data_IF_343376164888
#
_entry.id   IF_343376164888
#
_cell.length_a   1.000
_cell.length_b   1.000
_cell.length_c   1.000
_cell.angle_alpha   90.00
_cell.angle_beta   90.00
_cell.angle_gamma   90.00
#
_symmetry.space_group_name_H-M   'P 1'
#
loop_
_entity.id
_entity.type
_entity.pdbx_description
1 polymer ?
#
# COMPACT_ATOMS: atom_id res chain seq x y z
N UNK A 1 -21.11 -24.71 55.69
CA UNK A 1 -20.63 -24.04 56.60
C UNK A 1 -18.77 -23.52 56.49
N UNK A 2 -18.25 -22.28 56.53
CA UNK A 2 -16.72 -21.69 56.57
C UNK A 2 -16.57 -21.71 54.72
N UNK A 3 -16.45 -20.66 54.32
CA UNK A 3 -16.11 -19.37 54.32
C UNK A 3 -15.15 -18.75 54.63
N UNK A 4 -14.36 -18.90 53.24
CA UNK A 4 -13.00 -18.15 53.88
C UNK A 4 -12.66 -17.62 52.64
N UNK A 5 -13.10 -16.50 51.98
CA UNK A 5 -11.94 -15.11 51.03
C UNK A 5 -11.05 -15.48 49.68
N UNK A 6 -12.05 -15.27 48.63
CA UNK A 6 -11.33 -14.79 47.41
C UNK A 6 -11.73 -13.14 47.36
N UNK A 7 -10.57 -12.82 47.54
CA UNK A 7 -10.40 -11.33 47.29
C UNK A 7 -9.18 -11.07 46.48
N UNK A 8 -9.50 -10.83 45.34
CA UNK A 8 -8.93 -9.16 44.11
C UNK A 8 -9.87 -9.06 42.85
N UNK A 9 -11.24 -8.40 42.81
CA UNK A 9 -11.45 -7.77 41.92
C UNK A 9 -10.60 -6.44 41.98
N UNK A 10 -9.81 -6.28 40.68
CA UNK A 10 -9.54 -5.08 39.93
C UNK A 10 -10.10 -5.36 38.42
N UNK A 11 -11.78 -4.67 38.15
CA UNK A 11 -11.75 -4.19 37.21
C UNK A 11 -11.02 -3.18 36.82
N UNK A 12 -10.30 -3.47 35.38
CA UNK A 12 -10.04 -2.34 35.00
C UNK A 12 -10.78 -1.73 33.67
N UNK A 13 -10.94 -0.50 33.38
CA UNK A 13 -12.08 -0.39 32.81
C UNK A 13 -12.14 -0.24 31.27
N UNK A 14 -13.05 -1.27 30.51
CA UNK A 14 -13.25 -1.18 29.10
C UNK A 14 -13.09 0.60 28.70
N UNK A 15 -12.24 1.01 27.88
CA UNK A 15 -12.66 1.51 27.27
C UNK A 15 -12.95 1.44 25.70
N UNK A 16 -14.38 1.95 25.75
CA UNK A 16 -15.31 1.80 24.33
C UNK A 16 -14.24 2.61 23.47
N UNK A 17 -13.82 1.70 22.43
CA UNK A 17 -13.38 2.36 21.43
C UNK A 17 -14.22 2.30 20.31
N UNK A 18 -15.11 3.53 20.11
CA UNK A 18 -16.34 3.91 19.54
C UNK A 18 -15.42 3.50 18.08
N UNK A 19 -15.69 2.47 17.39
CA UNK A 19 -15.81 2.44 16.05
C UNK A 19 -16.24 3.20 14.64
N UNK A 20 -16.02 4.47 14.78
CA UNK A 20 -16.36 5.60 13.92
C UNK A 20 -15.42 5.04 12.53
N UNK A 21 -16.25 4.61 11.23
CA UNK A 21 -15.57 3.75 10.17
C UNK A 21 -15.15 5.11 9.29
N UNK A 22 -13.86 5.04 8.93
CA UNK A 22 -13.31 5.48 7.97
C UNK A 22 -13.44 5.22 6.84
N UNK A 23 -14.85 5.62 5.97
CA UNK A 23 -15.10 5.83 4.85
C UNK A 23 -14.19 6.35 4.04
N UNK A 24 -13.81 5.32 2.88
CA UNK A 24 -12.80 5.57 1.58
C UNK A 24 -13.27 6.45 0.57
N UNK A 25 -13.41 7.93 1.12
CA UNK A 25 -13.95 8.72 0.22
C UNK A 25 -13.26 8.90 -1.47
N UNK A 26 -13.21 7.83 -2.44
CA UNK A 26 -12.59 8.40 -3.89
C UNK A 26 -12.64 9.95 -4.03
N UNK A 27 -11.23 9.57 -4.63
CA UNK A 27 -10.80 11.02 -5.27
C UNK A 27 -11.35 11.06 -6.54
N UNK A 28 -12.27 11.70 -6.69
CA UNK A 28 -13.01 12.53 -7.70
C UNK A 28 -13.64 13.70 -7.66
N UNK A 29 -12.82 14.77 -8.05
CA UNK A 29 -12.41 16.09 -8.25
C UNK A 29 -11.47 16.77 -9.32
N UNK A 30 -12.27 16.01 -10.82
CA UNK A 30 -12.30 16.52 -11.84
C UNK A 30 -12.52 18.45 -11.66
N UNK A 31 -11.67 19.61 -12.14
CA UNK A 31 -11.84 20.43 -11.72
C UNK A 31 -12.90 21.20 -12.81
N UNK A 32 -14.30 21.78 -12.58
CA UNK A 32 -14.96 22.73 -12.82
C UNK A 32 -14.37 23.94 -13.15
N UNK A 33 -13.95 24.32 -14.24
CA UNK A 33 -13.40 25.43 -14.40
C UNK A 33 -15.32 26.81 -14.64
N UNK A 34 -14.96 27.34 -13.27
CA UNK A 34 -16.41 28.21 -13.83
C UNK A 34 -15.53 30.16 -14.43
N UNK A 35 -15.79 29.94 -15.91
CA UNK A 35 -15.58 31.24 -15.98
C UNK A 35 -16.45 32.30 -15.69
N UNK A 36 -16.37 33.55 -15.09
CA UNK A 36 -17.40 34.57 -14.87
C UNK A 36 -16.86 35.82 -16.01
N UNK A 37 -17.79 35.20 -17.02
CA UNK A 37 -17.75 36.56 -18.03
C UNK A 37 -18.92 37.38 -17.56
N UNK A 38 -17.83 38.51 -17.20
CA UNK A 38 -19.38 39.82 -17.30
C UNK A 38 -19.87 40.16 -18.16
N UNK A 39 -20.73 39.88 -18.32
CA UNK A 39 -21.93 40.87 -19.91
C UNK A 39 -22.37 41.80 -18.77
N UNK A 40 -22.34 42.94 -19.67
CA UNK A 40 -22.95 44.06 -19.19
C UNK A 40 -23.98 44.01 -19.91
N UNK A 41 -25.33 43.80 -19.41
CA UNK A 41 -27.00 44.22 -19.96
C UNK A 41 -26.61 45.61 -20.46
N UNK A 42 -27.24 45.75 -21.67
CA UNK A 42 -28.00 47.15 -21.89
C UNK A 42 -29.06 46.88 -22.28
N UNK A 43 -30.37 46.87 -21.78
CA UNK A 43 -31.53 47.12 -22.09
C UNK A 43 -32.20 47.79 -23.52
N UNK A 44 -32.68 47.41 -24.50
CA UNK A 44 -33.05 48.07 -25.92
C UNK A 44 -34.49 48.27 -25.44
N UNK A 45 -34.57 49.71 -24.58
CA UNK A 45 -36.30 50.03 -24.19
C UNK A 45 -36.64 51.21 -24.12
N UNK A 46 -36.62 52.60 -24.83
CA UNK A 46 -37.84 53.07 -25.39
C UNK A 46 -37.32 54.12 -26.32
N UNK A 47 -38.49 53.59 -27.42
CA UNK A 47 -38.16 54.28 -28.56
C UNK A 47 -38.78 55.87 -28.48
N UNK A 48 -38.09 56.80 -28.10
CA UNK A 48 -38.47 57.97 -28.47
C UNK A 48 -37.87 59.05 -29.42
N UNK A 49 -38.84 58.90 -30.57
CA UNK A 49 -38.02 59.73 -32.07
C UNK A 49 -39.01 60.98 -31.60
N UNK A 50 -37.86 62.19 -31.27
CA UNK A 50 -38.46 63.54 -31.45
C UNK A 50 -38.12 63.31 -32.95
N UNK A 51 -38.75 64.06 -33.86
CA UNK A 51 -38.44 64.73 -35.18
C UNK A 51 -38.09 66.35 -35.20
N UNK A 52 -36.89 66.15 -35.18
CA UNK A 52 -36.43 67.85 -35.59
C UNK A 52 -36.59 67.87 -37.16
N UNK A 53 -38.10 68.73 -37.48
CA UNK A 53 -38.02 68.94 -38.67
C UNK A 53 -36.42 69.98 -39.56
N UNK A 54 -36.07 69.93 -40.33
CA UNK A 54 -35.33 71.12 -40.55
C UNK A 54 -35.86 72.06 -41.18
N UNK A 55 -35.85 73.45 -40.85
CA UNK A 55 -36.55 74.87 -41.46
C UNK A 55 -35.18 74.90 -42.04
N UNK A 56 -34.97 75.72 -42.87
CA UNK A 56 -33.66 76.02 -43.49
C UNK A 56 -33.49 77.92 -42.28
N UNK A 57 -31.79 78.01 -42.47
CA UNK A 57 -31.48 78.88 -42.19
C UNK A 57 -30.75 79.43 -40.55
N UNK A 58 -29.82 79.94 -40.65
CA UNK A 58 -28.56 80.07 -39.11
C UNK A 58 -28.42 78.57 -38.51
N UNK A 59 -26.97 78.54 -38.21
CA UNK A 59 -26.39 77.45 -37.44
C UNK A 59 -26.19 77.52 -36.23
N UNK A 60 -27.74 77.78 -35.26
CA UNK A 60 -26.99 77.56 -33.66
C UNK A 60 -27.71 76.15 -33.63
N UNK A 61 -26.81 75.11 -33.27
CA UNK A 61 -27.22 73.39 -33.20
C UNK A 61 -26.98 73.65 -31.31
N UNK A 62 -28.25 73.25 -30.86
CA UNK A 62 -28.04 72.85 -29.06
C UNK A 62 -27.50 71.23 -29.13
N UNK A 63 -26.58 71.31 -28.49
CA UNK A 63 -25.63 70.29 -28.44
C UNK A 63 -25.54 69.88 -26.37
N UNK A 64 -26.73 69.00 -26.10
CA UNK A 64 -26.44 68.47 -24.73
C UNK A 64 -24.84 67.79 -24.92
N UNK A 65 -24.13 67.93 -24.20
CA UNK A 65 -22.70 66.94 -23.87
C UNK A 65 -23.06 65.71 -22.87
N UNK A 66 -22.73 64.83 -23.29
CA UNK A 66 -22.95 63.58 -22.69
C UNK A 66 -21.76 62.82 -21.28
N UNK A 67 -21.06 64.15 -21.11
CA UNK A 67 -19.66 63.88 -20.52
C UNK A 67 -20.14 64.05 -18.80
N UNK A 68 -19.47 63.33 -17.76
CA UNK A 68 -19.89 63.36 -16.34
C UNK A 68 -19.31 64.23 -15.86
N UNK A 69 -19.86 65.72 -14.96
CA UNK A 69 -19.70 66.99 -15.10
C UNK A 69 -18.01 67.38 -14.25
N UNK A 70 -17.60 65.82 -13.99
CA UNK A 70 -16.76 66.43 -13.43
C UNK A 70 -14.91 66.01 -13.97
N UNK A 71 -15.10 65.51 -15.71
CA UNK A 71 -13.76 64.68 -16.33
C UNK A 71 -13.77 66.43 -16.76
N UNK A 72 -14.06 67.49 -17.26
CA UNK A 72 -13.44 68.80 -17.64
C UNK A 72 -13.43 69.77 -16.27
N UNK A 73 -12.62 70.58 -16.39
CA UNK A 73 -12.57 71.36 -15.10
C UNK A 73 -14.16 72.68 -15.11
N UNK A 74 -14.88 72.10 -15.19
CA UNK A 74 -16.34 72.59 -15.44
C UNK A 74 -16.87 72.86 -13.99
N UNK A 75 -16.85 73.74 -13.15
CA UNK A 75 -17.35 74.54 -12.04
C UNK A 75 -18.65 74.65 -12.56
N UNK A 76 -19.36 75.05 -13.93
CA UNK A 76 -20.82 75.47 -14.51
C UNK A 76 -20.56 74.97 -15.50
N UNK A 77 -22.10 73.97 -15.56
CA UNK A 77 -22.52 73.66 -17.18
C UNK A 77 -22.56 74.42 -18.18
N UNK A 78 -21.81 74.67 -19.10
CA UNK A 78 -21.75 75.66 -20.06
C UNK A 78 -23.16 75.64 -21.80
N UNK A 79 -23.62 74.65 -21.08
CA UNK A 79 -24.48 73.75 -21.56
C UNK A 79 -25.96 73.35 -21.00
N UNK A 80 -26.84 74.57 -20.85
CA UNK A 80 -28.10 74.69 -19.77
C UNK A 80 -29.31 74.65 -21.13
N UNK A 81 -30.43 74.16 -20.69
CA UNK A 81 -31.76 74.32 -21.69
C UNK A 81 -32.45 74.69 -20.49
N UNK A 82 -33.52 75.61 -20.66
CA UNK A 82 -34.46 75.90 -19.97
C UNK A 82 -35.70 76.36 -20.74
N UNK A 83 -37.17 75.76 -20.47
CA UNK A 83 -38.87 76.02 -21.04
C UNK A 83 -39.18 77.13 -21.03
N UNK A 84 -39.10 77.88 -22.19
CA UNK A 84 -39.81 79.20 -21.66
C UNK A 84 -41.55 79.53 -21.05
N UNK A 85 -42.10 80.20 -20.80
CA UNK A 85 -43.37 80.33 -20.53
C UNK A 85 -44.73 79.82 -21.78
N UNK A 86 -44.05 80.04 -22.75
CA UNK A 86 -44.76 80.02 -24.23
C UNK A 86 -44.20 77.81 -24.48
N UNK A 87 -42.97 77.25 -23.96
CA UNK A 87 -43.28 76.01 -24.21
C UNK A 87 -42.05 75.71 -24.87
N UNK A 88 -41.24 76.53 -25.13
CA UNK A 88 -39.91 76.47 -26.32
C UNK A 88 -38.46 76.31 -24.98
N UNK A 89 -37.65 75.63 -25.57
CA UNK A 89 -36.51 75.04 -24.96
C UNK A 89 -35.15 76.25 -25.42
N UNK A 90 -34.70 76.90 -24.61
CA UNK A 90 -34.10 78.25 -24.95
C UNK A 90 -32.82 77.65 -24.33
N UNK A 91 -31.42 77.92 -24.58
CA UNK A 91 -29.97 77.66 -24.39
C UNK A 91 -29.49 79.00 -23.53
N UNK A 92 -29.26 78.36 -22.32
CA UNK A 92 -28.80 79.72 -21.63
C UNK A 92 -27.23 79.36 -21.24
N UNK A 93 -26.88 80.38 -21.08
CA UNK A 93 -25.14 80.54 -20.84
C UNK A 93 -25.01 80.47 -19.54
N UNK A 94 -23.78 79.81 -19.08
CA UNK A 94 -23.20 79.29 -17.95
C UNK A 94 -22.85 80.68 -17.29
N UNK A 95 -23.00 82.00 -17.52
CA UNK A 95 -22.92 82.82 -16.60
C UNK A 95 -24.65 83.22 -15.87
N UNK A 96 -25.63 82.70 -16.46
CA UNK A 96 -26.90 83.06 -16.15
C UNK A 96 -27.25 81.62 -15.37
N UNK A 97 -26.62 80.95 -14.79
CA UNK A 97 -26.82 79.42 -14.63
C UNK A 97 -26.67 79.88 -12.75
N UNK A 98 -28.11 79.09 -12.22
CA UNK A 98 -27.90 79.22 -10.56
C UNK A 98 -27.21 77.91 -9.90
N UNK A 99 -26.89 76.90 -10.73
CA UNK A 99 -26.78 75.48 -9.59
C UNK A 99 -25.21 75.30 -8.76
N UNK A 100 -25.46 74.97 -7.75
CA UNK A 100 -24.04 74.66 -7.52
C UNK A 100 -22.81 74.05 -7.98
N UNK A 101 -21.59 73.93 -8.22
CA UNK A 101 -20.48 73.24 -8.43
C UNK A 101 -20.90 72.07 -7.51
N UNK A 102 -20.64 70.34 -8.83
CA UNK A 102 -20.49 69.60 -8.33
C UNK A 102 -19.84 69.04 -7.34
N UNK A 103 -19.37 68.52 -6.42
CA UNK A 103 -18.06 68.35 -5.77
C UNK A 103 -17.43 66.64 -6.30
N UNK A 104 -16.31 66.66 -6.42
CA UNK A 104 -15.43 65.48 -6.84
C UNK A 104 -15.43 64.63 -6.59
N UNK A 105 -15.96 63.20 -6.85
CA UNK A 105 -15.61 61.82 -6.00
C UNK A 105 -14.68 61.55 -5.28
N UNK A 106 -14.22 61.11 -4.10
CA UNK A 106 -13.14 60.92 -3.42
C UNK A 106 -11.70 59.95 -4.29
N UNK A 107 -12.70 58.81 -5.03
CA UNK A 107 -11.70 58.01 -5.05
C UNK A 107 -10.88 58.23 -6.74
N UNK A 108 -11.74 59.40 -7.28
CA UNK A 108 -10.78 60.30 -8.79
C UNK A 108 -9.89 60.77 -7.61
N UNK A 109 -9.74 61.50 -6.56
CA UNK A 109 -8.97 62.19 -6.05
C UNK A 109 -7.65 61.07 -5.97
N UNK A 110 -8.30 60.51 -4.93
CA UNK A 110 -6.85 59.04 -4.85
C UNK A 110 -6.01 58.96 -6.20
N UNK A 111 -7.18 58.26 -7.20
CA UNK A 111 -6.31 57.62 -8.70
C UNK A 111 -5.63 59.37 -9.13
N UNK A 112 -5.92 60.31 -9.28
CA UNK A 112 -4.89 61.58 -10.03
C UNK A 112 -4.03 61.99 -9.04
N UNK A 113 -3.82 61.85 -7.68
CA UNK A 113 -2.85 61.58 -6.86
C UNK A 113 -1.67 60.78 -7.34
N UNK A 114 -1.99 59.93 -7.07
CA UNK A 114 -0.95 58.54 -7.94
C UNK A 114 -0.71 58.71 -9.13
N UNK A 115 -1.77 59.02 -10.01
CA UNK A 115 -0.84 59.37 -11.72
C UNK A 115 0.09 60.62 -11.35
N UNK A 116 -0.41 61.65 -10.71
CA UNK A 116 0.12 62.96 -10.17
C UNK A 116 1.37 62.49 -9.72
N UNK A 117 1.27 61.70 -8.78
CA UNK A 117 2.86 60.96 -8.31
C UNK A 117 4.12 60.48 -9.37
N UNK A 118 3.29 59.46 -9.96
CA UNK A 118 3.87 58.97 -11.08
C UNK A 118 4.67 60.18 -12.07
N UNK A 119 3.68 60.64 -12.87
CA UNK A 119 3.95 61.30 -13.66
C UNK A 119 5.26 62.91 -13.31
N UNK A 120 4.87 63.18 -11.63
CA UNK A 120 6.36 63.87 -11.17
C UNK A 120 7.96 62.69 -11.30
N UNK A 121 7.53 61.20 -10.82
CA UNK A 121 8.47 60.73 -11.10
C UNK A 121 9.57 60.73 -12.32
N UNK A 122 8.80 60.52 -13.06
CA UNK A 122 9.00 60.74 -14.95
C UNK A 122 9.27 61.90 -15.65
N UNK A 123 8.91 63.16 -14.14
CA UNK A 123 9.54 64.67 -15.27
C UNK A 123 8.43 64.49 -16.49
N UNK A 124 7.07 64.24 -16.54
CA UNK A 124 6.29 64.51 -17.80
C UNK A 124 5.90 65.63 -17.66
N UNK A 125 6.39 67.21 -18.70
CA UNK A 125 5.43 68.47 -18.70
C UNK A 125 4.02 68.18 -19.09
N UNK A 126 3.21 69.11 -18.58
CA UNK A 126 1.82 69.66 -18.53
C UNK A 126 1.44 69.53 -20.51
N UNK A 127 2.51 69.99 -21.20
CA UNK A 127 1.97 70.40 -22.66
C UNK A 127 2.47 69.02 -23.57
N UNK A 128 1.33 68.12 -23.55
CA UNK A 128 1.03 67.05 -24.61
C UNK A 128 1.58 65.86 -24.46
N UNK A 129 1.08 64.81 -24.47
CA UNK A 129 1.92 63.28 -23.87
C UNK A 129 2.53 63.10 -25.27
N UNK A 130 3.69 62.89 -24.65
CA UNK A 130 4.93 62.31 -25.56
C UNK A 130 4.62 60.86 -24.91
N UNK A 131 4.34 59.75 -26.47
CA UNK A 131 3.71 58.57 -26.07
C UNK A 131 5.26 57.95 -25.94
N UNK A 132 6.32 58.14 -26.13
CA UNK A 132 7.59 57.49 -26.17
C UNK A 132 7.99 57.27 -24.60
N UNK A 133 7.28 58.26 -23.59
CA UNK A 133 7.71 58.03 -21.93
C UNK A 133 6.80 57.40 -21.89
N UNK A 134 5.41 57.37 -22.07
CA UNK A 134 4.53 56.35 -21.41
C UNK A 134 4.76 55.04 -22.39
N UNK A 135 5.35 54.81 -23.08
CA UNK A 135 6.01 53.58 -23.31
C UNK A 135 7.22 53.29 -22.20
N UNK A 136 8.13 53.71 -22.12
CA UNK A 136 9.37 53.70 -21.10
C UNK A 136 8.48 53.49 -19.58
N UNK A 137 7.87 53.99 -19.36
CA UNK A 137 6.74 53.84 -18.03
C UNK A 137 6.37 52.51 -18.09
N UNK A 138 5.50 52.35 -19.36
CA UNK A 138 5.07 50.77 -19.18
C UNK A 138 5.84 49.41 -19.26
N UNK A 139 6.84 49.61 -19.76
CA UNK A 139 7.77 49.04 -19.99
C UNK A 139 8.63 48.86 -18.73
N UNK A 140 9.10 49.34 -18.11
CA UNK A 140 9.40 49.85 -16.45
C UNK A 140 9.17 49.42 -15.23
N UNK A 141 6.85 49.41 -15.81
CA UNK A 141 6.29 48.74 -14.49
C UNK A 141 6.06 47.18 -15.45
N UNK A 142 6.06 47.35 -16.14
CA UNK A 142 6.10 45.62 -16.82
C UNK A 142 7.01 44.86 -16.25
N UNK A 143 8.01 45.37 -16.62
CA UNK A 143 9.44 44.40 -16.10
C UNK A 143 9.70 44.57 -14.23
N UNK A 144 9.11 45.85 -13.71
CA UNK A 144 8.96 45.25 -12.30
C UNK A 144 7.82 44.13 -11.87
N UNK A 145 6.41 44.50 -12.70
CA UNK A 145 5.87 42.99 -12.67
C UNK A 145 5.92 41.64 -12.60
N UNK A 146 6.96 41.45 -13.56
CA UNK A 146 7.34 40.38 -14.30
C UNK A 146 8.53 39.86 -13.18
N UNK A 147 9.27 40.92 -12.75
CA UNK A 147 10.51 40.86 -11.40
C UNK A 147 9.63 39.92 -10.19
N UNK A 148 8.43 41.01 -9.90
CA UNK A 148 7.84 40.23 -8.60
C UNK A 148 7.24 39.02 -8.92
N UNK A 149 6.20 38.72 -10.21
CA UNK A 149 5.76 37.54 -10.68
C UNK A 149 6.91 35.52 -10.46
N UNK A 150 8.01 36.88 -10.78
CA UNK A 150 8.97 35.80 -10.77
C UNK A 150 9.68 35.47 -9.69
N UNK A 151 9.89 36.74 -9.06
CA UNK A 151 10.34 36.27 -7.36
C UNK A 151 9.23 35.54 -6.33
N UNK A 152 8.09 35.78 -6.72
CA UNK A 152 7.23 34.70 -6.24
C UNK A 152 7.58 33.23 -6.48
N UNK A 153 7.15 32.97 -7.85
CA UNK A 153 7.60 32.03 -8.41
C UNK A 153 9.05 31.24 -7.99
N UNK A 154 10.07 32.06 -7.62
CA UNK A 154 11.19 31.53 -7.14
C UNK A 154 11.08 31.18 -5.57
N UNK A 155 10.46 31.74 -4.41
CA UNK A 155 9.98 31.15 -3.01
C UNK A 155 9.26 29.83 -3.66
N UNK A 156 7.93 29.94 -4.01
CA UNK A 156 7.19 29.12 -3.99
C UNK A 156 8.05 27.87 -4.68
N UNK A 157 8.90 27.99 -6.01
CA UNK A 157 9.78 26.79 -6.18
C UNK A 157 10.80 26.00 -4.81
N UNK A 158 11.03 27.29 -3.91
CA UNK A 158 11.66 26.61 -3.08
C UNK A 158 11.11 25.75 -2.28
N UNK A 159 10.13 26.52 -1.31
CA UNK A 159 8.92 25.88 -0.97
C UNK A 159 8.69 24.35 -1.20
N UNK A 160 7.89 24.42 -2.66
CA UNK A 160 7.50 23.22 -2.86
C UNK A 160 9.24 21.78 -3.00
N UNK A 161 10.15 22.56 -3.22
CA UNK A 161 11.19 21.59 -2.85
C UNK A 161 11.65 21.22 -1.54
N UNK A 162 11.37 21.78 -0.69
CA UNK A 162 11.33 21.67 0.69
C UNK A 162 10.59 20.51 1.05
N UNK A 163 9.55 21.27 0.58
CA UNK A 163 7.83 20.43 1.10
C UNK A 163 7.95 18.81 0.20
N UNK A 164 8.59 18.73 -0.96
CA UNK A 164 8.76 17.05 -1.79
C UNK A 164 10.08 17.11 -0.63
N UNK A 165 11.05 17.07 -0.07
CA UNK A 165 11.92 16.54 0.43
C UNK A 165 11.39 15.92 1.50
N UNK A 166 11.14 16.66 2.40
CA UNK A 166 9.85 16.38 3.77
C UNK A 166 9.51 14.88 3.48
N UNK A 167 8.04 15.36 2.64
CA UNK A 167 7.83 14.18 1.95
C UNK A 167 8.42 12.87 2.11
N UNK A 168 9.28 13.27 1.04
CA UNK A 168 9.76 11.91 1.07
C UNK A 168 10.77 11.00 2.13
N UNK A 169 11.71 11.99 2.97
CA UNK A 169 12.21 11.60 4.16
C UNK A 169 11.08 10.55 5.46
N UNK A 170 9.72 11.94 5.13
CA UNK A 170 8.66 11.11 6.66
C UNK A 170 7.97 9.68 5.71
N UNK A 171 7.60 9.43 4.82
CA UNK A 171 7.41 8.34 3.32
C UNK A 171 8.40 7.16 4.15
N UNK A 172 10.05 7.55 3.72
CA UNK A 172 11.26 6.48 4.05
C UNK A 172 10.92 6.28 5.71
N UNK A 173 10.26 7.31 6.56
CA UNK A 173 10.29 6.66 8.20
C UNK A 173 9.33 6.38 8.56
N UNK A 174 7.56 6.41 7.60
CA UNK A 174 6.64 5.37 7.46
C UNK A 174 7.16 4.23 7.25
N UNK A 175 8.05 3.85 6.29
CA UNK A 175 8.18 2.86 5.65
C UNK A 175 9.27 1.91 6.63
N UNK A 176 10.20 2.83 7.27
CA UNK A 176 11.13 1.87 8.43
C UNK A 176 10.43 1.31 9.81
N UNK A 177 9.44 2.59 9.82
CA UNK A 177 8.12 1.99 11.41
C UNK A 177 7.37 0.78 11.03
N UNK A 178 7.04 0.74 9.58
CA UNK A 178 6.22 -0.11 9.09
C UNK A 178 7.04 -1.66 9.77
N UNK A 179 8.38 -1.78 8.66
CA UNK A 179 8.85 -2.89 9.03
C UNK A 179 9.25 -3.55 10.36
N UNK A 180 10.05 -2.44 11.09
CA UNK A 180 9.71 -2.75 12.54
C UNK A 180 9.11 -3.00 13.38
N UNK A 181 7.80 -2.44 13.28
CA UNK A 181 6.78 -3.07 13.36
C UNK A 181 6.07 -4.23 13.09
N UNK A 182 6.41 -4.79 11.68
CA UNK A 182 6.02 -6.29 11.60
C UNK A 182 6.93 -7.25 12.37
N UNK A 183 8.13 -6.52 12.54
CA UNK A 183 9.49 -7.65 12.70
C UNK A 183 8.96 -8.13 14.07
N UNK A 184 8.93 -6.89 15.33
CA UNK A 184 8.29 -6.99 16.60
C UNK A 184 6.80 -7.94 16.03
N UNK A 185 5.82 -7.44 15.86
CA UNK A 185 5.20 -9.04 15.40
C UNK A 185 5.41 -10.23 15.50
N UNK A 186 6.07 -10.46 14.77
CA UNK A 186 6.64 -12.02 14.43
C UNK A 186 7.32 -12.19 15.58
N UNK A 187 8.39 -11.49 16.18
CA UNK A 187 9.20 -11.90 17.52
C UNK A 187 8.17 -12.27 18.48
N UNK A 188 6.75 -11.55 18.93
CA UNK A 188 6.11 -11.61 19.95
C UNK A 188 5.03 -12.60 19.62
N UNK A 189 5.07 -12.91 18.16
CA UNK A 189 4.25 -14.37 17.92
C UNK A 189 5.25 -15.13 18.26
N UNK A 190 6.24 -15.51 17.70
CA UNK A 190 7.41 -16.46 18.44
C UNK A 190 7.36 -16.62 20.02
N UNK A 191 7.71 -15.54 20.53
CA UNK A 191 7.45 -15.67 22.25
C UNK A 191 6.38 -16.21 22.82
N UNK A 192 5.01 -16.01 22.41
CA UNK A 192 4.21 -16.27 22.28
C UNK A 192 3.91 -18.04 22.24
N UNK A 193 4.59 -18.19 20.86
CA UNK A 193 4.63 -19.96 20.67
C UNK A 193 5.53 -20.68 22.22
N UNK A 194 6.45 -19.83 21.98
CA UNK A 194 7.69 -20.71 22.64
C UNK A 194 7.07 -20.38 24.36
N UNK A 195 6.35 -19.43 24.97
CA UNK A 195 5.70 -19.49 26.14
C UNK A 195 4.22 -20.51 26.12
N UNK A 196 3.70 -21.06 25.48
CA UNK A 196 2.92 -21.73 25.17
C UNK A 196 3.23 -22.89 25.10
N UNK A 197 4.24 -23.69 24.60
CA UNK A 197 4.83 -24.89 24.14
C UNK A 197 6.05 -24.92 25.95
N UNK A 198 5.95 -24.01 27.10
CA UNK A 198 6.49 -24.46 27.92
C UNK A 198 5.68 -24.71 29.03
N UNK A 199 4.32 -24.28 28.58
CA UNK A 199 3.24 -24.01 29.96
C UNK A 199 2.78 -25.81 29.66
N UNK A 200 2.93 -26.14 27.86
CA UNK A 200 2.68 -27.75 27.44
C UNK A 200 3.39 -28.17 28.41
N UNK A 201 4.57 -28.60 28.10
CA UNK A 201 5.62 -29.57 29.00
C UNK A 201 5.90 -29.25 30.42
N UNK A 202 5.25 -28.04 31.62
CA UNK A 202 4.99 -28.05 32.56
C UNK A 202 3.93 -28.85 33.01
N UNK A 203 3.15 -28.86 32.07
CA UNK A 203 1.64 -29.48 32.73
C UNK A 203 1.93 -30.99 32.33
N UNK A 204 2.42 -31.35 31.30
CA UNK A 204 3.01 -32.76 31.17
C UNK A 204 3.92 -33.73 32.36
N UNK A 205 4.67 -32.66 32.80
CA UNK A 205 5.56 -32.56 33.42
C UNK A 205 5.23 -32.81 35.16
N UNK A 206 4.24 -32.09 35.26
CA UNK A 206 3.33 -31.80 36.46
C UNK A 206 2.34 -33.59 36.61
N UNK A 207 1.43 -33.38 35.44
CA UNK A 207 0.34 -35.03 35.58
C UNK A 207 1.69 -36.01 35.52
N UNK A 208 3.03 -36.09 34.76
CA UNK A 208 3.60 -37.60 35.51
C UNK A 208 4.17 -37.26 36.73
N UNK A 209 4.29 -36.03 37.58
CA UNK A 209 5.20 -36.28 39.06
C UNK A 209 3.71 -36.54 39.88
N UNK A 210 2.53 -36.14 39.01
CA UNK A 210 1.17 -37.03 40.06
C UNK A 210 0.60 -38.38 39.80
N UNK A 211 0.92 -39.02 38.74
CA UNK A 211 1.33 -40.48 38.45
C UNK A 211 2.08 -41.11 39.65
N UNK A 212 3.45 -40.68 39.42
CA UNK A 212 4.53 -41.28 40.24
C UNK A 212 4.34 -41.11 41.64
N UNK A 213 3.46 -39.93 42.27
CA UNK A 213 3.12 -39.88 43.34
C UNK A 213 2.04 -40.95 43.67
N UNK A 214 1.01 -41.04 43.37
CA UNK A 214 -0.19 -42.19 43.41
C UNK A 214 0.81 -43.42 43.38
N UNK A 215 1.42 -43.27 42.52
CA UNK A 215 2.47 -45.07 42.25
C UNK A 215 3.17 -45.12 43.66
N UNK A 216 3.78 -44.27 44.06
CA UNK A 216 4.46 -44.40 45.22
C UNK A 216 3.68 -44.54 46.38
N UNK A 217 2.51 -44.25 46.48
CA UNK A 217 1.66 -44.04 47.75
C UNK A 217 1.16 -44.89 47.77
N UNK A 218 0.65 -46.00 46.75
CA UNK A 218 0.20 -47.58 46.30
C UNK A 218 1.12 -48.83 46.55
N UNK A 219 2.50 -48.39 46.35
CA UNK A 219 3.43 -49.19 46.95
C UNK A 219 3.73 -49.01 48.05
N UNK A 220 3.87 -48.04 48.73
CA UNK A 220 4.03 -47.33 50.18
C UNK A 220 2.91 -48.27 50.86
N UNK A 221 1.13 -48.37 50.57
CA UNK A 221 0.12 -49.03 51.12
C UNK A 221 0.42 -50.55 51.11
N UNK A 222 0.73 -50.95 50.19
CA UNK A 222 1.14 -52.21 49.81
C UNK A 222 2.49 -52.73 51.26
N UNK A 223 3.62 -52.13 50.90
CA UNK A 223 4.64 -51.97 51.76
C UNK A 223 4.08 -52.56 53.23
N UNK A 224 3.14 -51.29 53.73
CA UNK A 224 3.09 -51.49 54.97
C UNK A 224 1.74 -52.65 55.56
N UNK A 225 0.93 -53.25 54.57
CA UNK A 225 -0.01 -53.98 54.23
C UNK A 225 0.77 -55.26 54.74
N UNK A 226 1.49 -55.84 53.79
CA UNK A 226 2.77 -56.91 54.06
C UNK A 226 3.10 -57.10 55.52
N UNK A 227 4.12 -55.77 55.78
CA UNK A 227 4.50 -55.38 56.96
C UNK A 227 4.06 -55.80 58.42
N UNK A 228 2.46 -55.29 58.15
CA UNK A 228 1.21 -56.27 59.05
C UNK A 228 1.04 -57.21 59.29
N UNK A 229 1.21 -57.75 57.78
CA UNK A 229 0.90 -59.24 57.92
C UNK A 229 2.13 -60.24 58.68
N UNK A 230 3.21 -59.58 58.09
CA UNK A 230 4.55 -60.77 58.73
C UNK A 230 4.73 -60.53 60.11
N UNK A 231 3.94 -58.68 61.17
CA UNK A 231 4.08 -58.85 62.45
C UNK A 231 3.00 -59.79 62.55
N UNK A 232 2.13 -59.87 62.27
CA UNK A 232 1.00 -60.71 62.94
C UNK A 232 1.33 -62.21 62.53
N UNK A 233 2.00 -62.63 61.93
CA UNK A 233 2.48 -64.09 61.61
C UNK A 233 3.25 -63.95 62.78
N UNK A 234 4.49 -63.24 62.89
CA UNK A 234 5.93 -63.02 63.93
C UNK A 234 5.17 -63.71 65.89
N UNK A 235 3.97 -62.94 65.76
CA UNK A 235 2.98 -62.82 67.10
C UNK A 235 2.36 -64.58 66.86
N UNK A 236 2.14 -64.78 66.07
CA UNK A 236 1.23 -66.20 65.67
C UNK A 236 1.95 -67.37 66.03
N UNK A 237 3.19 -67.19 65.76
CA UNK A 237 4.75 -68.29 65.42
C UNK A 237 5.16 -68.36 67.00
N UNK A 238 4.24 -68.20 68.01
CA UNK A 238 4.88 -68.32 69.70
C UNK A 238 4.05 -70.21 69.35
N UNK A 239 3.69 -70.39 68.36
CA UNK A 239 3.28 -71.51 68.25
C UNK A 239 3.93 -73.29 68.80
N UNK A 240 3.11 -73.69 69.62
CA UNK A 240 3.50 -75.37 70.12
C UNK A 240 4.49 -76.25 69.01
N UNK A 241 5.38 -76.66 69.13
CA UNK A 241 6.15 -77.40 67.89
C UNK A 241 4.86 -78.67 67.93
N UNK A 242 4.13 -78.53 68.45
CA UNK A 242 3.15 -80.23 67.44
C UNK A 242 2.38 -79.43 66.78
N UNK A 243 1.49 -78.28 66.94
CA UNK A 243 1.41 -77.68 65.79
C UNK A 243 1.69 -76.92 64.74
N UNK A 244 3.30 -76.67 65.02
CA UNK A 244 3.88 -76.72 63.81
C UNK A 244 4.03 -78.10 62.77
N UNK A 245 4.42 -78.99 63.79
CA UNK A 245 4.53 -80.19 62.84
C UNK A 245 3.20 -80.58 62.09
N UNK A 246 1.89 -80.58 62.92
CA UNK A 246 0.98 -80.89 61.94
C UNK A 246 0.43 -79.71 61.03
N UNK A 247 1.40 -78.59 60.90
CA UNK A 247 1.30 -77.93 59.86
C UNK A 247 1.62 -78.09 58.76
N UNK A 248 3.08 -78.67 59.12
CA UNK A 248 4.07 -79.21 57.93
C UNK A 248 3.43 -80.29 57.23
N UNK A 249 3.11 -80.81 58.32
CA UNK A 249 2.27 -82.50 57.22
C UNK A 249 1.21 -82.04 56.53
N UNK A 250 0.43 -80.90 57.26
CA UNK A 250 -0.82 -80.38 56.35
C UNK A 250 -0.24 -79.64 55.00
N UNK A 251 1.10 -78.65 55.14
CA UNK A 251 1.72 -78.21 54.14
C UNK A 251 2.54 -79.24 52.91
N UNK A 252 2.87 -80.11 53.13
CA UNK A 252 3.70 -81.34 52.42
C UNK A 252 2.20 -81.41 51.69
N UNK A 253 1.00 -82.15 52.80
CA UNK A 253 -0.13 -82.67 51.81
C UNK A 253 -0.75 -81.21 50.35
N UNK A 254 -0.19 -80.55 51.25
CA UNK A 254 -1.13 -79.06 50.21
C UNK A 254 0.23 -78.83 48.71
N UNK A 255 1.22 -79.09 49.29
CA UNK A 255 2.21 -78.71 48.27
C UNK A 255 1.77 -80.17 47.65
N UNK A 256 1.70 -81.55 47.89
CA UNK A 256 1.65 -82.42 47.03
C UNK A 256 0.36 -82.48 46.03
N UNK A 257 -0.53 -81.77 46.64
CA UNK A 257 -2.60 -81.35 45.88
C UNK A 257 -1.91 -80.28 44.88
N UNK A 258 -1.48 -79.42 45.30
CA UNK A 258 -0.77 -78.39 44.43
C UNK A 258 0.13 -78.76 42.90
N UNK A 259 1.31 -79.55 43.66
CA UNK A 259 1.55 -80.10 42.53
C UNK A 259 0.93 -80.99 41.31
N UNK A 260 0.21 -81.72 41.77
CA UNK A 260 -0.52 -82.52 41.36
C UNK A 260 -1.16 -81.85 40.74
N UNK A 261 -1.86 -80.19 40.43
CA UNK A 261 -2.57 -79.76 39.82
C UNK A 261 -1.84 -78.90 39.07
N UNK A 262 -0.98 -78.50 38.95
CA UNK A 262 0.72 -78.32 38.25
C UNK A 262 0.28 -79.06 37.50
N UNK A 263 1.21 -79.93 37.50
CA UNK A 263 1.37 -81.05 36.77
C UNK A 263 0.03 -81.19 35.49
N UNK A 264 -0.95 -81.16 36.24
CA UNK A 264 -2.51 -81.29 35.54
C UNK A 264 -2.75 -80.44 34.82
N UNK A 265 -2.65 -78.85 35.25
CA UNK A 265 -2.64 -77.42 34.15
C UNK A 265 -1.54 -77.66 33.27
N UNK A 266 -0.27 -78.22 33.55
CA UNK A 266 0.89 -78.06 32.44
C UNK A 266 0.28 -79.15 31.46
N UNK A 267 -0.04 -80.18 31.83
CA UNK A 267 -0.71 -81.17 30.85
C UNK A 267 -1.76 -80.62 30.01
N UNK A 268 -2.73 -79.71 30.93
CA UNK A 268 -4.13 -79.39 30.00
C UNK A 268 -3.94 -78.15 29.21
N UNK A 269 -2.73 -77.04 29.39
CA UNK A 269 -2.23 -76.10 28.82
C UNK A 269 -1.25 -77.01 27.91
N UNK A 270 -0.42 -77.61 27.63
CA UNK A 270 -0.07 -78.15 26.41
C UNK A 270 -1.15 -79.00 25.73
N UNK A 271 -2.16 -79.54 26.09
CA UNK A 271 -3.33 -79.31 25.38
C UNK A 271 -4.26 -78.05 24.78
N UNK A 272 -4.49 -77.59 25.20
CA UNK A 272 -4.88 -76.14 24.93
C UNK A 272 -4.16 -75.02 24.39
N UNK A 273 -3.43 -74.84 24.63
CA UNK A 273 -2.52 -73.85 23.95
C UNK A 273 -1.93 -74.44 22.70
N UNK A 274 -2.90 -74.61 21.12
CA UNK A 274 -2.33 -74.93 20.17
C UNK A 274 -0.86 -74.44 19.55
N UNK A 275 -0.14 -74.38 19.58
CA UNK A 275 1.38 -74.10 19.12
C UNK A 275 1.18 -73.64 17.97
N UNK A 276 0.80 -74.61 16.97
CA UNK A 276 -0.25 -74.56 15.97
C UNK A 276 -1.29 -73.02 15.53
N UNK A 277 -2.05 -73.05 16.50
CA UNK A 277 -2.51 -71.58 15.89
C UNK A 277 -2.23 -70.58 16.49
N UNK A 278 -0.79 -70.63 17.84
CA UNK A 278 -0.22 -69.37 17.78
C UNK A 278 1.00 -68.88 16.49
N UNK A 279 1.75 -70.18 16.13
CA UNK A 279 2.53 -70.17 14.80
C UNK A 279 1.63 -69.89 13.69
N UNK A 280 0.30 -70.22 13.65
CA UNK A 280 -0.87 -69.63 12.44
C UNK A 280 -1.04 -67.95 12.53
N UNK A 281 -1.48 -67.22 13.70
CA UNK A 281 -1.35 -65.81 14.08
C UNK A 281 0.05 -65.36 14.06
N UNK A 282 0.86 -65.89 14.43
CA UNK A 282 2.60 -65.08 13.93
C UNK A 282 2.68 -65.20 12.67
N UNK A 283 2.49 -65.84 12.02
CA UNK A 283 2.65 -66.07 10.39
C UNK A 283 1.46 -65.40 9.47
N UNK A 284 0.48 -64.86 9.61
CA UNK A 284 -0.82 -63.92 9.64
C UNK A 284 -0.16 -62.52 10.11
N UNK A 285 0.39 -62.37 10.94
CA UNK A 285 1.04 -61.16 11.51
C UNK A 285 2.57 -61.01 10.60
N UNK A 286 3.17 -62.00 10.49
CA UNK A 286 4.33 -61.65 9.55
C UNK A 286 4.07 -61.38 8.60
N UNK A 287 3.30 -61.76 7.45
CA UNK A 287 2.87 -61.49 6.20
C UNK A 287 1.70 -60.60 6.20
N UNK A 288 1.03 -60.20 6.93
CA UNK A 288 0.76 -59.00 7.07
C UNK A 288 1.41 -57.51 7.50
N UNK A 289 2.92 -57.63 7.93
CA UNK A 289 3.75 -56.89 8.46
C UNK A 289 4.18 -56.51 6.99
N UNK A 290 4.80 -57.74 6.21
CA UNK A 290 5.68 -57.67 5.04
C UNK A 290 4.72 -56.87 3.79
N UNK A 291 3.47 -57.09 3.75
CA UNK A 291 2.14 -56.51 2.98
C UNK A 291 1.96 -54.77 3.97
N UNK A 292 1.95 -54.42 5.06
CA UNK A 292 2.11 -53.45 5.55
C UNK A 292 3.82 -52.41 4.76
N UNK A 293 4.82 -52.99 5.03
CA UNK A 293 5.99 -52.56 4.23
C UNK A 293 5.73 -52.66 3.03
N UNK A 294 5.67 -53.02 2.43
CA UNK A 294 5.47 -53.00 0.34
C UNK A 294 4.52 -52.20 0.42
N UNK A 295 3.10 -52.13 0.86
CA UNK A 295 2.52 -50.81 0.41
C UNK A 295 2.68 -49.45 0.77
N UNK A 296 3.53 -49.60 2.19
CA UNK A 296 4.45 -48.08 2.70
C UNK A 296 5.16 -47.38 1.66
N UNK A 297 6.15 -48.61 0.91
CA UNK A 297 6.96 -48.39 -0.61
C UNK A 297 6.08 -47.98 -1.68
N UNK A 298 5.46 -48.68 -1.86
CA UNK A 298 4.56 -47.83 -3.03
C UNK A 298 3.73 -46.66 -2.95
N UNK A 299 3.73 -46.43 -2.08
CA UNK A 299 2.62 -44.97 -1.43
C UNK A 299 4.18 -43.75 -1.07
N UNK A 300 5.11 -43.98 -0.76
CA UNK A 300 6.16 -43.23 -0.82
C UNK A 300 6.82 -43.04 -2.24
N UNK A 301 7.45 -44.00 -3.74
CA UNK A 301 6.96 -43.88 -4.42
C UNK A 301 6.14 -43.15 -5.34
N UNK A 302 5.08 -43.15 -4.86
CA UNK A 302 3.79 -42.30 -5.39
C UNK A 302 3.63 -41.00 -5.16
N UNK A 303 3.89 -41.07 -3.93
CA UNK A 303 4.75 -39.52 -3.18
C UNK A 303 5.66 -38.74 -4.53
N UNK A 304 6.75 -39.29 -4.48
CA UNK A 304 7.68 -38.89 -4.87
C UNK A 304 7.24 -38.97 -6.67
N UNK A 305 6.33 -39.12 -7.19
CA UNK A 305 6.46 -39.13 -8.44
C UNK A 305 5.14 -38.08 -8.72
N UNK A 306 4.24 -37.86 -7.75
CA UNK A 306 3.44 -36.83 -7.82
C UNK A 306 4.02 -35.21 -7.35
N UNK A 307 5.37 -34.99 -6.36
CA UNK A 307 6.07 -33.47 -5.94
C UNK A 307 6.58 -33.56 -7.56
N UNK A 308 7.28 -34.47 -8.05
CA UNK A 308 7.61 -34.31 -9.37
C UNK A 308 6.46 -33.76 -10.49
N UNK A 309 5.67 -34.22 -10.43
CA UNK A 309 4.53 -33.99 -11.11
C UNK A 309 3.71 -32.71 -10.61
N UNK A 310 4.16 -32.05 -9.53
CA UNK A 310 3.77 -30.65 -9.02
C UNK A 310 4.66 -29.86 -9.13
N UNK A 311 6.47 -29.68 -9.64
CA UNK A 311 7.43 -29.03 -9.59
C UNK A 311 6.81 -28.65 -11.33
N UNK A 312 6.53 -30.17 -12.25
CA UNK A 312 6.31 -29.55 -13.43
C UNK A 312 5.64 -28.63 -14.19
N UNK A 313 4.33 -29.01 -13.02
CA UNK A 313 3.07 -27.99 -13.39
C UNK A 313 3.38 -26.53 -12.67
N UNK A 314 4.06 -26.34 -12.02
CA UNK A 314 4.78 -24.68 -10.98
C UNK A 314 5.43 -24.20 -12.40
N UNK A 315 6.54 -25.28 -12.79
CA UNK A 315 7.42 -24.74 -14.27
C UNK A 315 6.70 -24.65 -15.53
N UNK A 316 5.15 -25.10 -15.94
CA UNK A 316 4.25 -24.71 -16.99
C UNK A 316 3.73 -23.70 -16.98
N UNK A 317 3.36 -23.56 -15.48
CA UNK A 317 2.53 -22.57 -15.31
C UNK A 317 3.22 -21.16 -15.56
N UNK A 318 4.53 -21.03 -15.37
CA UNK A 318 5.54 -19.98 -15.17
C UNK A 318 6.06 -19.71 -16.49
N UNK A 319 5.93 -20.84 -18.05
CA UNK A 319 6.63 -20.42 -18.91
C UNK A 319 4.56 -20.22 -19.45
N UNK A 320 3.59 -20.57 -19.23
CA UNK A 320 2.69 -19.80 -19.83
C UNK A 320 2.15 -18.44 -19.30
N UNK A 321 2.45 -18.07 -17.96
CA UNK A 321 2.27 -16.81 -17.63
C UNK A 321 3.31 -16.19 -18.25
N UNK A 322 4.67 -16.57 -18.38
CA UNK A 322 5.87 -15.53 -19.27
C UNK A 322 5.15 -15.45 -20.61
N UNK A 323 4.66 -16.55 -21.53
CA UNK A 323 4.05 -16.29 -22.59
C UNK A 323 2.79 -15.23 -22.86
N UNK A 324 2.12 -14.90 -21.97
CA UNK A 324 1.23 -14.74 -21.74
C UNK A 324 1.65 -12.66 -21.78
N UNK A 325 2.67 -12.73 -20.73
CA UNK A 325 2.71 -11.29 -20.36
C UNK A 325 3.65 -11.02 -21.59
N UNK A 326 4.44 -11.83 -22.38
CA UNK A 326 5.10 -11.75 -23.77
C UNK A 326 4.14 -10.93 -24.67
N UNK A 327 3.67 -11.60 -24.97
CA UNK A 327 2.04 -11.40 -25.97
C UNK A 327 1.41 -9.93 -25.65
N UNK A 328 0.96 -9.97 -24.59
CA UNK A 328 -0.19 -9.21 -24.25
C UNK A 328 0.89 -7.82 -24.03
N UNK A 329 2.00 -7.89 -23.65
CA UNK A 329 3.01 -6.55 -23.91
C UNK A 329 3.70 -5.99 -25.68
N UNK A 330 3.64 -7.27 -26.40
CA UNK A 330 4.39 -6.94 -27.61
C UNK A 330 2.69 -6.70 -28.40
N UNK A 331 1.94 -6.71 -28.00
CA UNK A 331 0.42 -5.97 -28.78
C UNK A 331 0.32 -5.29 -28.50
N UNK A 332 0.28 -4.85 -26.94
CA UNK A 332 0.13 -3.49 -26.08
C UNK A 332 1.25 -2.14 -27.08
N UNK A 333 2.09 -3.05 -27.43
CA UNK A 333 3.21 -1.77 -27.92
C UNK A 333 2.86 -1.40 -29.49
N UNK A 334 1.98 -2.84 -30.19
CA UNK A 334 2.43 -2.89 -31.52
C UNK A 334 1.18 -1.84 -32.10
N UNK A 335 -0.02 -2.21 -31.08
CA UNK A 335 -1.30 -0.93 -31.26
C UNK A 335 -1.21 0.10 -30.57
N UNK A 336 -0.06 0.84 -30.00
CA UNK A 336 0.41 2.20 -29.39
C UNK A 336 0.78 3.38 -30.85
N UNK A 337 0.20 4.37 -30.50
CA UNK A 337 0.72 5.49 -31.84
C UNK A 337 2.11 5.47 -31.41
N UNK A 338 3.17 5.50 -32.58
CA UNK A 338 4.56 5.42 -32.63
C UNK A 338 4.97 4.92 -34.00
N UNK A 339 5.79 5.46 -34.04
CA UNK A 339 7.03 4.98 -35.65
C UNK A 339 7.49 3.45 -35.27
N UNK A 340 7.02 2.39 -36.57
CA UNK A 340 7.46 1.59 -36.39
C UNK A 340 8.70 0.66 -36.04
N UNK A 341 9.72 1.39 -36.50
CA UNK A 341 11.04 0.81 -35.87
C UNK A 341 11.56 0.45 -34.44
N UNK A 342 10.57 2.02 -33.79
CA UNK A 342 11.23 1.70 -32.79
C UNK A 342 10.21 0.59 -31.68
N UNK A 343 9.01 0.58 -31.98
CA UNK A 343 8.38 -0.80 -31.56
C UNK A 343 8.86 -1.88 -31.93
N UNK A 344 9.27 -2.15 -33.08
CA UNK A 344 10.15 -3.55 -33.45
C UNK A 344 11.39 -3.70 -32.33
N UNK A 345 12.25 -2.39 -32.21
CA UNK A 345 13.35 -2.25 -31.08
C UNK A 345 13.15 -2.70 -29.77
N UNK A 346 11.80 -2.27 -29.43
CA UNK A 346 11.21 -2.28 -28.11
C UNK A 346 10.99 -3.84 -28.20
N UNK A 347 10.04 -4.71 -28.82
CA UNK A 347 9.21 -5.70 -28.49
C UNK A 347 10.83 -6.57 -28.80
N UNK A 348 11.86 -6.89 -29.62
CA UNK A 348 12.96 -7.23 -29.68
C UNK A 348 13.91 -7.01 -28.65
N UNK A 349 14.11 -5.96 -28.05
CA UNK A 349 15.00 -5.95 -26.69
C UNK A 349 14.20 -6.57 -25.26
N UNK A 350 12.82 -6.48 -25.55
CA UNK A 350 11.91 -6.88 -23.99
C UNK A 350 12.24 -8.45 -24.04
N UNK A 351 11.80 -9.14 -25.16
CA UNK A 351 11.88 -10.74 -25.90
C UNK A 351 13.25 -10.89 -25.54
N UNK A 352 14.47 -10.04 -25.87
CA UNK A 352 15.78 -10.65 -25.03
C UNK A 352 16.25 -10.64 -23.86
N UNK A 353 15.52 -9.81 -22.84
CA UNK A 353 15.59 -9.30 -21.07
C UNK A 353 15.01 -10.94 -21.00
N UNK A 354 13.72 -11.04 -21.20
CA UNK A 354 13.01 -12.37 -20.83
C UNK A 354 13.40 -13.72 -21.08
N UNK A 355 14.43 -13.39 -22.27
CA UNK A 355 15.29 -14.45 -22.90
C UNK A 355 16.50 -14.78 -21.45
N UNK A 356 17.06 -14.04 -21.78
CA UNK A 356 18.18 -13.70 -20.58
C UNK A 356 18.19 -13.68 -18.63
N UNK A 357 16.42 -13.34 -18.65
CA UNK A 357 15.92 -14.00 -17.14
C UNK A 357 15.77 -15.31 -17.45
N UNK A 358 15.29 -15.85 -17.80
CA UNK A 358 15.17 -17.16 -17.87
C UNK A 358 16.37 -18.47 -18.29
N UNK A 359 17.66 -17.51 -18.61
CA UNK A 359 18.39 -18.40 -18.99
C UNK A 359 20.10 -18.26 -17.73
N UNK A 360 19.74 -17.01 -17.32
CA UNK A 360 20.73 -16.79 -16.01
C UNK A 360 20.50 -16.51 -14.66
N UNK A 361 19.01 -17.28 -15.08
CA UNK A 361 18.72 -16.72 -13.23
C UNK A 361 17.96 -18.42 -12.43
N UNK A 362 18.27 -18.33 -11.48
CA UNK A 362 17.49 -19.75 -10.84
C UNK A 362 16.17 -19.43 -10.97
N UNK A 363 15.75 -20.65 -11.36
CA UNK A 363 14.06 -20.78 -11.76
C UNK A 363 13.35 -20.31 -10.72
N UNK A 364 13.41 -20.59 -9.42
CA UNK A 364 12.84 -19.98 -8.22
C UNK A 364 12.59 -18.74 -8.72
N UNK A 365 13.66 -18.02 -8.61
CA UNK A 365 13.57 -16.51 -8.99
C UNK A 365 12.75 -15.41 -10.52
N UNK A 366 12.91 -16.54 -11.30
CA UNK A 366 12.42 -16.35 -12.47
C UNK A 366 10.67 -16.18 -12.46
N UNK A 367 10.44 -17.70 -11.72
CA UNK A 367 9.30 -17.44 -11.40
C UNK A 367 8.35 -16.40 -10.12
N UNK A 368 9.67 -16.15 -9.40
CA UNK A 368 9.06 -15.39 -8.73
C UNK A 368 8.87 -13.91 -9.72
N UNK A 369 9.73 -13.28 -10.45
CA UNK A 369 9.50 -12.17 -11.55
C UNK A 369 8.62 -12.24 -12.18
N UNK A 370 8.09 -13.35 -12.77
CA UNK A 370 6.31 -13.68 -13.55
C UNK A 370 5.58 -13.45 -12.85
N UNK A 371 5.35 -13.61 -11.70
CA UNK A 371 4.65 -13.31 -11.05
C UNK A 371 4.16 -12.24 -10.65
N UNK A 372 5.06 -11.62 -10.18
CA UNK A 372 5.70 -9.76 -9.94
C UNK A 372 4.87 -9.10 -11.11
N UNK A 373 5.77 -10.12 -12.13
CA UNK A 373 5.27 -9.28 -13.91
C UNK A 373 3.64 -9.48 -14.24
N UNK A 374 2.90 -10.35 -13.64
CA UNK A 374 1.59 -10.49 -13.79
C UNK A 374 0.83 -9.81 -13.15
N UNK A 375 1.17 -9.02 -11.82
CA UNK A 375 0.23 -8.61 -11.06
C UNK A 375 0.51 -7.25 -12.04
N UNK A 376 1.81 -6.41 -12.32
CA UNK A 376 1.64 -5.55 -12.95
C UNK A 376 1.51 -5.48 -14.45
N UNK A 377 1.24 -6.24 -14.81
CA UNK A 377 0.24 -6.58 -16.26
C UNK A 377 -1.25 -6.46 -16.13
N UNK A 378 -1.65 -7.05 -14.99
CA UNK A 378 -3.08 -7.09 -14.42
C UNK A 378 -3.52 -5.81 -14.55
N UNK A 379 -2.67 -5.15 -13.60
CA UNK A 379 -2.63 -3.86 -13.04
C UNK A 379 -2.34 -2.56 -14.15
N UNK A 380 -2.62 -3.17 -15.16
CA UNK A 380 -2.47 -2.00 -16.65
C UNK A 380 -0.81 -1.40 -16.77
N UNK A 381 -0.32 -1.69 -15.92
CA UNK A 381 1.09 -0.87 -16.44
C UNK A 381 1.84 -2.03 -17.30
N UNK A 382 2.58 -0.96 -18.11
CA UNK A 382 3.36 -1.16 -19.55
C UNK A 382 4.93 -1.63 -19.01
N UNK A 383 5.40 -2.42 -19.55
CA UNK A 383 6.73 -3.19 -19.15
C UNK A 383 7.86 -2.15 -19.21
N UNK A 384 8.85 -2.18 -18.06
CA UNK A 384 9.81 -1.35 -17.58
C UNK A 384 10.92 -1.49 -19.01
N UNK A 385 10.93 -0.44 -20.04
CA UNK A 385 12.38 -0.69 -20.71
C UNK A 385 12.87 0.64 -20.19
N UNK A 386 14.31 -0.39 -20.14
CA UNK A 386 15.79 0.38 -19.88
C UNK A 386 16.11 0.78 -21.45
N UNK A 387 16.05 1.91 -21.66
CA UNK A 387 16.55 2.62 -22.45
C UNK A 387 18.40 2.49 -22.50
N UNK A 388 18.57 1.30 -23.32
CA UNK A 388 19.96 1.18 -23.24
C UNK A 388 20.50 2.77 -23.93
N UNK A 389 21.18 3.57 -23.30
CA UNK A 389 21.73 4.80 -23.78
C UNK A 389 22.86 4.58 -25.11
N UNK A 390 21.80 4.94 -26.28
CA UNK A 390 22.84 4.72 -27.78
C UNK A 390 23.53 6.10 -27.75
N UNK A 391 24.48 6.74 -26.54
CA UNK A 391 25.47 7.53 -27.65
C UNK A 391 25.44 7.88 -28.93
N UNK A 392 25.47 8.99 -29.55
CA UNK A 392 25.61 9.15 -31.16
C UNK A 392 26.79 9.03 -31.58
N UNK A 393 27.25 7.91 -32.29
CA UNK A 393 28.09 7.47 -33.09
C UNK A 393 28.39 8.46 -34.30
N UNK A 394 29.50 9.33 -34.17
CA UNK A 394 30.42 10.13 -34.72
C UNK A 394 30.75 9.25 -35.92
N UNK A 395 30.20 9.55 -37.22
CA UNK A 395 30.80 9.29 -38.23
C UNK A 395 32.32 10.06 -38.46
N UNK A 396 33.23 9.27 -38.77
CA UNK A 396 33.83 9.12 -38.97
C UNK A 396 34.30 8.23 -40.27
N UNK A 397 34.80 9.05 -41.68
CA UNK A 397 35.27 8.13 -42.84
C UNK A 397 36.59 8.82 -42.76
N UNK A 398 37.60 7.45 -42.74
CA UNK A 398 38.76 7.09 -43.61
C UNK A 398 38.73 5.88 -43.92
N UNK A 399 39.25 5.64 -45.14
CA UNK A 399 39.26 5.04 -46.26
C UNK A 399 40.76 3.93 -46.30
N UNK A 400 41.25 2.87 -46.62
CA UNK A 400 42.06 2.08 -46.83
C UNK A 400 42.93 1.66 -46.38
N UNK A 401 43.62 0.21 -46.42
CA UNK A 401 44.58 -0.15 -46.13
C UNK A 401 44.55 -2.07 -46.11
N UNK A 402 44.85 -2.27 -47.06
CA UNK A 402 45.50 -3.77 -47.41
C UNK A 402 46.66 -4.00 -46.84
N UNK A 403 46.39 -5.28 -46.07
CA UNK A 403 47.08 -6.37 -45.51
C UNK A 403 46.41 -7.42 -44.60
N UNK A 404 46.77 -8.49 -44.92
CA UNK A 404 48.04 -9.89 -45.62
C UNK A 404 48.20 -10.38 -44.09
N UNK A 405 47.97 -11.60 -44.13
CA UNK A 405 48.38 -12.88 -43.47
C UNK A 405 48.11 -12.80 -41.96
N UNK A 406 47.53 -13.86 -40.97
CA UNK A 406 48.24 -15.42 -41.23
C UNK A 406 47.15 -16.51 -40.61
N UNK A 407 46.91 -17.33 -41.10
CA UNK A 407 46.68 -19.13 -40.51
C UNK A 407 47.30 -19.54 -39.49
N UNK A 408 47.08 -19.77 -38.59
CA UNK A 408 47.32 -20.42 -37.50
C UNK A 408 46.77 -21.48 -36.73
N UNK A 409 46.42 -22.50 -37.32
CA UNK A 409 46.27 -23.68 -36.44
C UNK A 409 47.03 -24.37 -35.49
N UNK A 410 46.40 -24.68 -34.56
CA UNK A 410 46.95 -25.37 -33.34
C UNK A 410 45.28 -26.07 -32.46
N UNK A 411 44.79 -27.37 -32.75
CA UNK A 411 45.11 -28.66 -32.32
C UNK A 411 45.59 -29.01 -31.19
N UNK A 412 45.32 -29.91 -30.32
CA UNK A 412 45.13 -30.65 -29.36
C UNK A 412 44.81 -29.77 -27.81
N UNK A 413 45.17 -29.88 -26.62
CA UNK A 413 44.57 -31.38 -26.52
C UNK A 413 44.21 -31.31 -24.68
N UNK A 414 43.04 -31.36 -24.07
CA UNK A 414 43.02 -31.97 -22.79
C UNK A 414 41.76 -32.35 -21.84
#
# INVERSE_FOLDING_TARGET
>A
MVEAVVQNDETLPRAEVEENPIETETDENKGMKKEFICRYLISEDTKNKVLIKKSSGVKNRLTIDAWPAHAGSRSRATNQIYVSPEGHLIHQSAEKSKLPPVKKPRFLEILEARVNKEKAKFHVPETGPSPLRLQELLWTVSQECENRVSNMRRRENKDIRKLKMEKKALLSQIAHLHEDGKSLTCEVEHLTEELEKKADEWRTESDGRKLLVSEVNELTSRLKEMESLARAEVIDDSEDPVKLRLALDQAHKAINRLQTQVIQYEAQYEAQVPRVKYEEVRQKLDSQVEETTRLREELESTQSRYDLLQEHCVTLNTYRDLYYIQVTYATRVLGSKGEPLQKLDFVTSMLNKWRRLAADKPWAEVQRLVADEMIRLESGQLPISVRASRAPRHRTTVADGLAGRESIHKTEGS
#
